data_IF_548361365262
#
_entry.id   IF_548361365262
#
_cell.length_a   1.000
_cell.length_b   1.000
_cell.length_c   1.000
_cell.angle_alpha   90.00
_cell.angle_beta   90.00
_cell.angle_gamma   90.00
#
_symmetry.space_group_name_H-M   'P 1'
#
loop_
_entity.id
_entity.type
_entity.pdbx_description
1 polymer ?
#
# COMPACT_ATOMS: atom_id res chain seq x y z
N UNK A 1 -32.17 -20.29 6.02
CA UNK A 1 -32.16 -21.54 5.05
C UNK A 1 -30.85 -21.28 4.38
N UNK A 2 -30.21 -22.43 4.46
CA UNK A 2 -28.70 -21.79 3.50
C UNK A 2 -29.02 -23.12 2.61
N UNK A 3 -27.49 -22.94 1.60
CA UNK A 3 -26.81 -24.46 1.64
C UNK A 3 -25.50 -23.83 1.57
N UNK A 4 -24.86 -24.87 2.27
CA UNK A 4 -23.65 -24.95 3.18
C UNK A 4 -22.12 -24.88 1.46
N UNK A 5 -21.26 -24.56 1.96
CA UNK A 5 -20.17 -24.89 0.79
C UNK A 5 -19.33 -25.32 1.69
N UNK A 6 -19.43 -27.17 0.95
CA UNK A 6 -18.39 -27.85 0.92
C UNK A 6 -17.21 -27.94 0.50
N UNK A 7 -16.19 -28.02 1.65
CA UNK A 7 -14.82 -28.16 1.34
C UNK A 7 -14.12 -29.26 0.56
N UNK A 8 -13.89 -29.21 -0.48
CA UNK A 8 -12.97 -30.39 -2.03
C UNK A 8 -11.54 -30.30 -1.61
N UNK A 9 -11.45 -32.10 -0.63
CA UNK A 9 -9.84 -32.78 -0.65
C UNK A 9 -9.50 -33.15 -1.80
N UNK A 10 -8.66 -33.49 -2.56
CA UNK A 10 -8.14 -33.73 -3.76
C UNK A 10 -6.93 -35.00 -2.85
N UNK A 11 -7.51 -36.29 -2.96
CA UNK A 11 -6.84 -37.25 -3.13
C UNK A 11 -6.13 -37.82 -3.71
N UNK A 12 -4.71 -38.02 -4.24
CA UNK A 12 -3.78 -37.97 -5.06
C UNK A 12 -3.34 -39.66 -5.54
N UNK A 13 -4.38 -40.60 -5.49
CA UNK A 13 -4.28 -41.67 -5.54
C UNK A 13 -4.66 -42.23 -7.35
N UNK A 14 -5.27 -41.52 -7.61
CA UNK A 14 -5.50 -42.07 -9.25
C UNK A 14 -5.55 -40.91 -10.41
N UNK A 15 -4.34 -40.84 -11.30
CA UNK A 15 -4.11 -40.17 -12.47
C UNK A 15 -5.19 -40.86 -13.23
N UNK A 16 -5.53 -39.82 -14.28
CA UNK A 16 -6.61 -39.84 -15.28
C UNK A 16 -7.84 -40.71 -15.36
N UNK A 17 -8.88 -40.09 -14.51
CA UNK A 17 -10.25 -40.91 -15.31
C UNK A 17 -10.87 -39.35 -15.64
N UNK A 18 -11.22 -39.13 -17.14
CA UNK A 18 -11.99 -38.47 -17.49
C UNK A 18 -13.63 -37.91 -17.02
N UNK A 19 -13.65 -36.51 -16.89
CA UNK A 19 -14.63 -35.70 -16.79
C UNK A 19 -16.11 -36.15 -16.82
N UNK A 20 -16.51 -37.08 -16.11
CA UNK A 20 -18.43 -37.38 -15.82
C UNK A 20 -18.83 -38.55 -14.82
N UNK A 21 -17.82 -39.15 -13.95
CA UNK A 21 -18.31 -39.85 -12.53
C UNK A 21 -18.23 -38.86 -11.46
N UNK A 22 -18.43 -38.77 -10.72
CA UNK A 22 -18.07 -38.28 -9.05
C UNK A 22 -18.10 -39.33 -8.10
N UNK A 23 -16.66 -39.53 -7.40
CA UNK A 23 -16.60 -40.20 -6.51
C UNK A 23 -17.28 -40.05 -4.96
N UNK A 24 -17.98 -40.74 -4.83
CA UNK A 24 -18.70 -40.08 -3.40
C UNK A 24 -17.72 -40.66 -2.53
N UNK A 25 -17.33 -40.00 -1.73
CA UNK A 25 -16.14 -40.06 -0.48
C UNK A 25 -16.64 -39.45 1.05
N UNK A 26 -17.36 -41.19 2.41
CA UNK A 26 -17.86 -40.77 3.47
C UNK A 26 -16.87 -40.26 4.04
N UNK A 27 -17.54 -39.51 5.08
CA UNK A 27 -16.83 -38.83 6.17
C UNK A 27 -15.61 -39.63 7.28
N UNK A 28 -15.12 -40.62 6.74
CA UNK A 28 -14.16 -41.25 7.69
C UNK A 28 -12.98 -41.77 7.28
N UNK A 29 -11.47 -41.15 7.76
CA UNK A 29 -9.84 -41.03 7.01
C UNK A 29 -9.58 -42.75 7.50
N UNK A 30 -9.82 -43.75 6.40
CA UNK A 30 -9.20 -45.13 6.31
C UNK A 30 -9.58 -46.11 5.34
N UNK A 31 -10.54 -46.14 4.27
CA UNK A 31 -10.05 -46.67 3.56
C UNK A 31 -11.00 -46.27 2.11
N UNK A 32 -10.46 -46.21 1.06
CA UNK A 32 -11.24 -45.86 -0.57
C UNK A 32 -10.45 -47.21 -1.30
N UNK A 33 -11.87 -47.80 -1.56
CA UNK A 33 -12.15 -49.32 -2.32
C UNK A 33 -12.28 -48.75 -4.02
N UNK A 34 -11.69 -48.56 -5.28
CA UNK A 34 -11.69 -48.82 -6.23
C UNK A 34 -12.61 -49.92 -6.88
N UNK A 35 -13.57 -49.77 -7.70
CA UNK A 35 -14.20 -50.95 -8.76
C UNK A 35 -13.31 -51.26 -9.80
N UNK A 36 -13.24 -52.96 -9.70
CA UNK A 36 -12.07 -53.56 -10.75
C UNK A 36 -10.85 -52.86 -10.93
N UNK A 37 -9.77 -53.45 -10.11
CA UNK A 37 -8.78 -54.08 -10.69
C UNK A 37 -7.84 -54.63 -9.59
N UNK A 38 -7.13 -55.97 -9.41
CA UNK A 38 -6.70 -57.07 -8.95
C UNK A 38 -6.24 -56.23 -7.50
N UNK A 39 -5.93 -56.96 -6.06
CA UNK A 39 -5.27 -56.63 -4.70
C UNK A 39 -3.75 -56.47 -4.74
N UNK A 40 -3.28 -57.20 -5.87
CA UNK A 40 -1.72 -57.81 -5.60
C UNK A 40 -0.35 -57.40 -6.21
N UNK A 41 -1.07 -55.82 -7.04
CA UNK A 41 0.39 -55.15 -7.32
C UNK A 41 0.62 -53.82 -6.99
N UNK A 42 0.86 -53.88 -5.62
CA UNK A 42 1.62 -52.48 -4.70
C UNK A 42 2.86 -53.33 -4.08
N UNK A 43 3.51 -53.84 -4.73
CA UNK A 43 4.81 -53.67 -3.84
C UNK A 43 5.88 -52.99 -4.92
N UNK A 44 6.76 -52.62 -4.08
CA UNK A 44 8.24 -52.15 -4.05
C UNK A 44 8.95 -51.44 -5.75
N UNK A 45 8.52 -50.51 -6.20
CA UNK A 45 10.03 -50.42 -7.53
C UNK A 45 9.49 -48.73 -7.47
N UNK A 46 10.47 -47.80 -7.54
CA UNK A 46 11.10 -46.61 -8.12
C UNK A 46 10.18 -45.48 -7.78
N UNK A 47 10.31 -45.14 -7.18
CA UNK A 47 10.24 -43.55 -7.15
C UNK A 47 11.63 -42.70 -7.05
N UNK A 48 12.32 -41.72 -8.08
CA UNK A 48 13.13 -41.07 -9.31
C UNK A 48 12.41 -39.91 -8.29
N UNK A 49 13.10 -39.51 -7.68
CA UNK A 49 13.71 -37.86 -6.93
C UNK A 49 13.73 -37.37 -8.14
N UNK A 50 12.59 -36.12 -7.98
CA UNK A 50 13.27 -34.88 -8.80
C UNK A 50 13.90 -34.06 -8.12
N UNK A 51 15.57 -33.97 -8.43
CA UNK A 51 16.38 -32.80 -7.86
C UNK A 51 16.13 -31.81 -7.03
N UNK A 52 16.28 -32.14 -6.04
CA UNK A 52 16.10 -31.02 -4.81
C UNK A 52 17.56 -29.62 -4.89
N UNK A 53 17.27 -28.37 -5.05
CA UNK A 53 17.87 -27.61 -4.94
C UNK A 53 18.17 -27.51 -3.47
N UNK A 54 19.67 -27.35 -2.77
CA UNK A 54 19.25 -27.65 -1.45
C UNK A 54 18.71 -26.00 -0.85
N UNK A 55 17.71 -26.31 -0.46
CA UNK A 55 16.70 -25.80 0.91
C UNK A 55 17.98 -24.96 2.01
N UNK A 56 18.49 -23.83 1.22
CA UNK A 56 19.31 -22.92 2.77
C UNK A 56 18.26 -22.73 3.69
N UNK A 57 18.46 -23.59 4.59
CA UNK A 57 17.89 -23.22 5.92
C UNK A 57 16.50 -22.48 6.17
N UNK A 58 15.77 -23.39 6.80
CA UNK A 58 14.77 -23.52 7.44
C UNK A 58 15.54 -22.92 8.58
N UNK A 59 14.84 -21.69 9.18
CA UNK A 59 15.55 -21.52 10.62
C UNK A 59 14.77 -22.48 11.50
N UNK A 60 15.55 -23.06 12.49
CA UNK A 60 15.42 -23.60 13.41
C UNK A 60 14.73 -22.99 14.75
N UNK A 61 13.41 -23.62 14.69
CA UNK A 61 12.71 -23.11 15.81
C UNK A 61 13.46 -23.40 17.47
N UNK A 62 14.16 -22.40 17.87
CA UNK A 62 14.51 -22.64 18.80
C UNK A 62 15.58 -21.83 19.54
N UNK A 63 15.72 -20.65 18.70
CA UNK A 63 16.72 -18.92 19.26
C UNK A 63 15.28 -18.25 19.11
N UNK A 64 15.33 -18.08 20.66
CA UNK A 64 14.91 -16.92 21.32
C UNK A 64 15.80 -15.89 21.23
N UNK A 65 15.96 -15.06 19.91
CA UNK A 65 16.62 -13.88 20.40
C UNK A 65 16.19 -12.63 21.07
N UNK A 66 17.24 -13.03 21.82
CA UNK A 66 17.26 -11.70 23.46
C UNK A 66 16.27 -10.87 23.17
N UNK A 67 15.84 -10.14 23.77
CA UNK A 67 14.97 -9.01 23.78
C UNK A 67 15.79 -7.65 23.53
N UNK A 68 14.93 -6.97 22.91
CA UNK A 68 15.73 -5.98 22.17
C UNK A 68 15.63 -4.61 23.72
N UNK A 69 16.47 -3.81 23.42
CA UNK A 69 16.10 -2.26 23.45
C UNK A 69 16.08 -0.93 22.81
N UNK A 70 15.34 -0.30 23.59
CA UNK A 70 14.61 1.20 22.18
C UNK A 70 14.49 1.79 23.53
N UNK A 71 14.90 3.34 23.21
CA UNK A 71 14.66 4.10 23.46
C UNK A 71 13.15 5.27 23.36
N UNK A 72 12.61 6.27 23.70
CA UNK A 72 11.86 6.93 23.35
C UNK A 72 12.11 8.18 22.69
N UNK A 73 13.69 8.43 22.85
CA UNK A 73 13.93 9.78 21.95
C UNK A 73 14.26 9.74 20.82
N UNK A 74 13.82 10.02 19.50
CA UNK A 74 14.38 9.74 18.35
C UNK A 74 16.04 10.41 18.19
N UNK A 75 17.08 9.96 17.28
CA UNK A 75 18.32 10.45 17.21
C UNK A 75 18.11 11.25 15.77
N UNK A 76 18.96 12.00 15.34
CA UNK A 76 19.31 12.65 14.41
C UNK A 76 19.31 11.60 12.43
N UNK A 77 19.83 10.22 13.49
CA UNK A 77 19.88 9.42 12.10
C UNK A 77 18.60 8.81 12.27
N UNK A 78 17.09 8.56 12.74
CA UNK A 78 16.44 8.36 13.01
C UNK A 78 15.03 9.30 12.13
N UNK A 79 15.38 11.08 12.27
CA UNK A 79 15.20 11.45 11.26
C UNK A 79 15.38 11.98 9.92
N UNK A 80 16.95 11.73 9.91
CA UNK A 80 17.14 11.27 8.20
C UNK A 80 16.63 10.19 8.45
N UNK A 81 16.53 9.27 8.02
CA UNK A 81 15.87 8.11 7.98
C UNK A 81 14.16 8.13 7.53
N UNK A 82 13.77 8.79 8.53
CA UNK A 82 12.45 9.08 8.07
C UNK A 82 12.23 10.15 6.60
N UNK A 83 13.44 10.88 6.61
CA UNK A 83 13.54 11.81 5.46
C UNK A 83 13.89 11.00 4.07
N UNK A 84 14.63 10.04 4.60
CA UNK A 84 14.73 9.21 2.91
C UNK A 84 14.28 8.54 2.75
N UNK A 85 13.00 7.88 3.56
CA UNK A 85 11.80 7.15 3.22
C UNK A 85 10.57 8.02 2.54
N UNK A 86 10.33 9.23 2.90
CA UNK A 86 9.80 10.28 2.14
C UNK A 86 10.32 10.23 0.85
N UNK A 87 11.74 10.70 0.24
CA UNK A 87 12.20 10.53 -0.66
C UNK A 87 13.08 9.48 -1.03
N UNK A 88 11.87 8.72 -1.15
CA UNK A 88 12.53 6.89 -2.00
C UNK A 88 13.72 6.33 -1.95
N UNK A 89 14.57 6.87 -1.06
CA UNK A 89 15.98 6.52 -1.30
C UNK A 89 16.01 4.95 0.13
N UNK A 90 16.40 3.78 -0.93
CA UNK A 90 16.69 2.91 -0.07
C UNK A 90 15.34 1.89 0.12
N UNK A 91 13.86 2.17 -0.30
CA UNK A 91 13.01 2.41 -0.35
C UNK A 91 12.79 0.62 0.69
N UNK A 92 13.63 -0.20 0.78
CA UNK A 92 13.12 -1.47 0.87
C UNK A 92 14.06 -1.65 2.59
N UNK A 93 14.68 -0.75 2.88
CA UNK A 93 15.82 -0.63 4.18
C UNK A 93 15.53 0.09 4.97
N UNK A 94 14.08 0.61 5.21
CA UNK A 94 13.53 1.51 6.66
C UNK A 94 13.15 0.33 7.32
N UNK A 95 13.67 -0.57 7.96
CA UNK A 95 13.37 -1.52 8.47
C UNK A 95 14.09 -1.84 10.23
N UNK A 96 13.02 -2.06 10.90
CA UNK A 96 13.13 -2.84 12.37
C UNK A 96 13.81 -3.94 12.04
N UNK A 97 14.37 -5.03 13.00
CA UNK A 97 13.97 -6.37 13.09
C UNK A 97 13.37 -6.47 13.43
N UNK A 98 12.52 -7.60 12.98
CA UNK A 98 11.07 -8.17 14.04
C UNK A 98 11.38 -9.44 15.30
N UNK A 99 10.53 -8.69 16.50
CA UNK A 99 11.06 -8.79 17.25
C UNK A 99 9.95 -8.62 18.66
N UNK A 100 10.51 -8.58 19.89
CA UNK A 100 9.85 -8.27 20.94
C UNK A 100 10.96 -7.01 21.43
N UNK A 101 10.31 -5.72 21.91
CA UNK A 101 11.73 -5.06 22.86
C UNK A 101 11.23 -4.18 23.73
N UNK A 102 12.23 -3.57 24.92
CA UNK A 102 12.06 -3.29 26.01
C UNK A 102 11.94 -1.57 25.53
N UNK A 103 10.56 -0.94 26.10
CA UNK A 103 11.07 0.50 26.36
C UNK A 103 11.14 0.76 27.80
N UNK A 104 12.19 1.63 28.02
CA UNK A 104 12.19 1.77 29.73
C UNK A 104 12.83 0.35 30.27
N UNK A 105 12.65 0.64 31.67
CA UNK A 105 12.56 -0.91 32.79
C UNK A 105 11.65 -1.35 32.63
N UNK A 106 10.61 -2.10 32.06
CA UNK A 106 9.41 -2.92 31.97
C UNK A 106 9.50 -4.06 32.55
N UNK A 107 8.56 -3.95 33.37
CA UNK A 107 8.53 -5.51 34.48
C UNK A 107 7.10 -6.15 33.25
N UNK A 108 6.96 -7.58 34.69
CA UNK A 108 6.14 -8.70 34.18
C UNK A 108 4.42 -8.12 34.34
N UNK A 109 4.31 -7.06 34.27
CA UNK A 109 2.59 -6.20 34.33
C UNK A 109 2.86 -5.19 33.20
N UNK A 110 4.04 -4.87 33.00
CA UNK A 110 4.00 -3.75 31.98
C UNK A 110 3.46 -3.85 29.96
N UNK A 111 2.51 -2.70 29.84
CA UNK A 111 2.14 -3.65 28.58
C UNK A 111 2.39 -3.93 27.24
N UNK A 112 1.55 -4.70 26.68
CA UNK A 112 2.33 -4.83 25.81
C UNK A 112 1.69 -4.44 24.33
N UNK A 113 2.53 -3.80 23.34
CA UNK A 113 2.04 -2.66 22.34
C UNK A 113 2.45 -3.54 21.03
N UNK A 114 1.42 -3.36 20.04
CA UNK A 114 2.18 -4.09 18.53
C UNK A 114 2.62 -2.49 17.73
N UNK A 115 2.78 -3.31 16.88
CA UNK A 115 3.60 -2.35 16.16
C UNK A 115 4.20 -2.72 14.56
N UNK A 116 4.36 -2.50 13.41
CA UNK A 116 4.64 -2.78 12.48
C UNK A 116 6.35 -2.91 12.17
N UNK A 117 7.26 -3.68 11.22
CA UNK A 117 8.61 -3.40 11.33
C UNK A 117 9.05 -2.17 10.26
N UNK A 118 8.62 -1.55 10.11
CA UNK A 118 8.43 -0.06 9.58
C UNK A 118 9.01 1.02 10.69
N UNK A 119 10.28 1.44 10.08
CA UNK A 119 10.95 2.32 10.96
C UNK A 119 9.60 3.47 11.33
N UNK A 120 9.30 3.98 10.55
CA UNK A 120 8.61 5.15 10.73
C UNK A 120 7.16 5.19 11.73
N UNK A 121 6.74 3.70 11.48
CA UNK A 121 5.93 2.81 12.20
C UNK A 121 5.95 2.89 13.62
N UNK A 122 7.50 1.99 13.86
CA UNK A 122 8.05 1.73 15.02
C UNK A 122 8.26 2.89 15.91
N UNK A 123 9.02 4.14 15.22
CA UNK A 123 9.15 5.55 16.13
C UNK A 123 8.42 5.95 16.16
N UNK A 124 7.11 6.34 15.50
CA UNK A 124 6.13 6.56 16.31
C UNK A 124 4.89 5.77 16.99
N UNK A 125 5.18 4.81 17.60
CA UNK A 125 4.78 4.24 18.64
C UNK A 125 5.91 4.62 20.13
N UNK A 126 7.42 4.46 19.84
CA UNK A 126 8.28 5.00 20.85
C UNK A 126 8.10 6.26 21.27
N UNK A 127 8.16 7.11 20.21
CA UNK A 127 8.64 8.70 20.63
C UNK A 127 7.28 9.08 21.21
N UNK A 128 5.93 8.67 21.76
CA UNK A 128 4.91 9.52 21.99
C UNK A 128 4.89 8.27 23.92
N UNK A 129 5.81 7.17 23.90
CA UNK A 129 5.68 6.82 25.12
C UNK A 129 6.84 6.66 26.40
N UNK A 130 7.06 8.03 25.95
CA UNK A 130 8.49 9.07 26.68
C UNK A 130 7.66 9.00 28.34
N UNK A 131 8.47 8.05 29.24
CA UNK A 131 8.64 7.89 30.61
C UNK A 131 7.35 7.10 30.91
N UNK A 132 7.05 5.72 29.97
CA UNK A 132 6.23 5.31 29.97
C UNK A 132 6.91 3.43 29.83
N UNK A 133 7.08 2.81 30.64
CA UNK A 133 7.68 1.37 30.31
C UNK A 133 7.15 0.29 29.84
N UNK A 134 7.01 -0.11 28.45
CA UNK A 134 6.41 -1.33 27.89
C UNK A 134 7.12 -2.17 27.13
N UNK A 135 6.69 -3.03 26.78
CA UNK A 135 6.97 -3.79 25.64
C UNK A 135 6.35 -3.87 24.45
N UNK A 136 7.74 -3.34 23.48
CA UNK A 136 7.28 -3.18 21.86
C UNK A 136 7.06 -4.55 20.67
N UNK A 137 6.41 -5.24 20.80
CA UNK A 137 6.29 -6.66 20.35
C UNK A 137 5.86 -6.00 18.49
N UNK A 138 6.79 -6.09 17.38
CA UNK A 138 7.20 -5.94 16.26
C UNK A 138 7.12 -6.67 15.31
N UNK A 139 6.08 -6.82 14.59
CA UNK A 139 5.70 -7.68 13.55
C UNK A 139 6.47 -7.68 12.21
N UNK A 140 6.87 -8.58 11.66
CA UNK A 140 7.36 -8.61 10.13
C UNK A 140 6.49 -8.32 9.05
N UNK A 141 6.10 -6.76 9.13
CA UNK A 141 5.50 -6.22 7.81
C UNK A 141 6.04 -6.13 6.38
N UNK A 142 7.26 -6.73 6.39
CA UNK A 142 8.15 -6.21 5.54
C UNK A 142 8.59 -5.00 4.96
N UNK A 143 8.69 -4.14 6.15
CA UNK A 143 8.93 -2.51 6.07
C UNK A 143 7.63 -1.96 5.43
N UNK A 144 6.56 -2.28 6.02
CA UNK A 144 5.41 -1.24 5.33
C UNK A 144 4.67 -1.01 6.59
N UNK A 145 4.32 0.11 6.39
CA UNK A 145 3.24 0.28 7.55
C UNK A 145 2.03 -0.82 7.73
N UNK A 146 1.17 -0.36 8.86
CA UNK A 146 0.55 -1.03 9.98
C UNK A 146 -0.68 -1.13 9.15
N UNK A 147 -1.10 0.12 8.70
CA UNK A 147 -2.21 -0.32 7.89
C UNK A 147 -2.63 -0.73 6.21
N UNK A 148 -1.46 -0.34 5.39
CA UNK A 148 -1.26 -1.27 4.19
C UNK A 148 -0.67 -2.92 4.34
N UNK A 149 -0.13 -2.80 5.71
CA UNK A 149 0.21 -4.52 5.75
C UNK A 149 -1.16 -5.54 5.87
N UNK A 150 -1.62 -4.55 7.49
CA UNK A 150 -3.13 -5.18 7.44
C UNK A 150 -3.90 -5.48 6.01
N UNK A 151 -3.72 -4.50 5.40
CA UNK A 151 -4.67 -5.03 3.93
C UNK A 151 -3.96 -5.66 2.74
N UNK A 152 -2.28 -5.88 2.90
CA UNK A 152 -1.93 -6.97 2.56
C UNK A 152 -1.80 -8.55 3.34
N UNK A 153 -2.06 -8.40 4.30
CA UNK A 153 -2.02 -9.61 5.20
C UNK A 153 -1.22 -9.72 6.04
N UNK A 154 0.08 -9.33 5.78
CA UNK A 154 1.78 -9.12 6.34
C UNK A 154 1.32 -8.78 8.18
N UNK A 155 0.38 -7.18 8.22
CA UNK A 155 -0.04 -7.27 9.61
C UNK A 155 -0.89 -8.30 9.70
N UNK A 156 -0.80 -9.56 10.26
CA UNK A 156 -1.97 -10.38 9.91
C UNK A 156 -2.16 -11.38 11.16
N UNK A 157 -3.13 -11.80 11.55
CA UNK A 157 -3.47 -13.11 12.96
C UNK A 157 -1.87 -13.88 12.63
N UNK A 158 -1.65 -14.59 12.17
CA UNK A 158 -0.86 -15.75 11.82
C UNK A 158 0.80 -15.14 12.17
N UNK A 159 1.50 -14.00 11.49
CA UNK A 159 2.45 -13.34 11.86
C UNK A 159 2.10 -12.92 13.00
N UNK A 160 1.38 -11.96 13.60
CA UNK A 160 1.14 -11.89 14.84
C UNK A 160 1.28 -13.06 16.19
N UNK A 161 0.83 -14.42 16.16
CA UNK A 161 0.30 -15.55 17.02
C UNK A 161 1.72 -16.25 16.60
N UNK A 162 2.70 -16.27 15.38
CA UNK A 162 3.75 -16.81 15.48
C UNK A 162 4.54 -15.82 15.76
N UNK A 163 4.76 -14.64 15.80
CA UNK A 163 5.78 -13.77 16.57
C UNK A 163 5.69 -13.38 18.16
N UNK A 164 4.40 -14.01 18.97
CA UNK A 164 3.79 -14.04 20.14
C UNK A 164 4.68 -15.47 20.63
N UNK A 165 4.66 -16.16 19.91
CA UNK A 165 5.31 -17.60 20.25
C UNK A 165 6.97 -17.66 20.18
N UNK A 166 7.42 -17.03 19.24
CA UNK A 166 8.80 -17.26 18.50
C UNK A 166 9.61 -15.74 19.98
N UNK A 167 8.92 -14.80 20.43
CA UNK A 167 9.33 -13.89 20.80
C UNK A 167 9.54 -14.74 22.45
N UNK A 168 8.63 -15.85 22.76
CA UNK A 168 8.39 -16.09 24.42
C UNK A 168 7.57 -15.08 25.01
N UNK A 169 6.55 -14.18 24.38
CA UNK A 169 6.15 -13.64 24.86
C UNK A 169 5.11 -14.16 26.67
N UNK A 170 4.83 -15.47 25.86
CA UNK A 170 4.01 -15.41 27.10
C UNK A 170 5.04 -15.67 28.79
N UNK A 171 6.23 -15.58 28.88
CA UNK A 171 7.03 -15.77 29.80
C UNK A 171 7.31 -14.51 29.78
N UNK A 172 7.28 -13.68 29.59
CA UNK A 172 8.13 -11.98 29.77
C UNK A 172 6.81 -11.79 30.33
N UNK A 173 5.59 -11.89 30.11
CA UNK A 173 4.27 -11.29 31.17
C UNK A 173 3.75 -11.65 31.57
N UNK A 174 2.99 -11.67 32.47
CA UNK A 174 2.24 -12.29 33.44
C UNK A 174 0.88 -12.27 33.06
N UNK A 175 0.23 -11.05 32.33
CA UNK A 175 -1.25 -10.65 31.87
C UNK A 175 -1.13 -11.34 29.97
N UNK A 176 -2.07 -11.65 29.43
CA UNK A 176 -2.27 -11.73 28.00
C UNK A 176 -3.18 -10.94 27.27
N UNK A 177 -2.87 -10.03 27.38
CA UNK A 177 -3.37 -8.59 26.65
C UNK A 177 -2.32 -8.05 25.43
N UNK A 178 -2.75 -7.66 24.09
CA UNK A 178 -1.81 -7.46 23.43
C UNK A 178 -2.38 -5.96 22.92
N UNK A 179 -1.82 -4.50 22.98
CA UNK A 179 -2.76 -3.65 22.58
C UNK A 179 -2.22 -2.99 20.84
N UNK A 180 -3.01 -3.08 20.23
CA UNK A 180 -2.94 -2.91 18.74
C UNK A 180 -3.52 -1.54 17.86
N UNK A 181 -2.59 -0.99 17.05
CA UNK A 181 -3.67 0.27 16.62
C UNK A 181 -4.74 -0.71 15.83
N UNK A 182 -5.63 0.71 15.99
CA UNK A 182 -6.96 1.02 15.79
C UNK A 182 -7.14 0.42 14.23
N UNK A 183 -6.14 0.63 13.05
CA UNK A 183 -6.00 0.26 11.41
C UNK A 183 -5.24 -0.60 11.32
N UNK A 184 -4.68 -1.64 12.36
CA UNK A 184 -4.73 -3.12 12.30
C UNK A 184 -5.83 -3.88 11.92
N UNK A 185 -6.83 -3.37 12.63
CA UNK A 185 -8.07 -4.34 12.72
C UNK A 185 -8.83 -5.28 11.34
N UNK A 186 -8.38 -4.56 10.19
CA UNK A 186 -8.71 -5.54 8.93
C UNK A 186 -8.24 -6.74 8.66
N UNK A 187 -6.40 -6.64 9.29
CA UNK A 187 -5.40 -8.10 9.18
C UNK A 187 -5.49 -9.31 10.17
N UNK A 188 -6.66 -8.75 11.14
CA UNK A 188 -6.66 -9.76 12.80
C UNK A 188 -7.63 -9.79 13.06
N UNK A 189 -7.98 -11.19 13.13
CA UNK A 189 -8.99 -11.64 14.03
C UNK A 189 -8.49 -12.07 15.23
N UNK A 190 -8.88 -11.36 16.21
CA UNK A 190 -9.13 -10.96 17.73
C UNK A 190 -9.18 -12.75 18.18
N UNK A 191 -10.26 -12.98 17.55
CA UNK A 191 -10.64 -14.48 18.50
C UNK A 191 -10.25 -15.58 18.25
N UNK A 192 -9.46 -15.26 16.91
CA UNK A 192 -8.21 -16.42 16.40
C UNK A 192 -6.91 -16.10 17.20
N UNK A 193 -6.72 -15.22 17.24
CA UNK A 193 -5.46 -14.26 18.10
C UNK A 193 -5.54 -15.11 19.36
N UNK A 194 -6.45 -15.22 20.49
CA UNK A 194 -7.49 -15.53 21.64
C UNK A 194 -6.92 -17.00 21.48
N UNK A 195 -7.68 -17.94 20.42
CA UNK A 195 -7.70 -19.45 20.48
C UNK A 195 -6.16 -19.87 20.29
N UNK A 196 -5.26 -19.11 19.55
CA UNK A 196 -4.33 -20.14 19.20
C UNK A 196 -3.30 -19.47 19.98
N UNK A 197 -3.13 -18.21 20.75
CA UNK A 197 -1.95 -17.98 21.49
C UNK A 197 -2.52 -17.46 22.92
N UNK A 198 -3.91 -17.78 23.34
CA UNK A 198 -4.25 -16.98 24.41
C UNK A 198 -4.26 -15.70 24.61
N UNK A 199 -3.99 -14.84 24.36
CA UNK A 199 -3.50 -13.47 24.10
C UNK A 199 -4.96 -13.13 23.61
N UNK A 200 -5.58 -11.73 24.16
CA UNK A 200 -6.55 -10.93 23.99
C UNK A 200 -6.12 -9.84 23.21
N UNK A 201 -6.67 -9.46 22.38
CA UNK A 201 -6.47 -8.07 21.33
C UNK A 201 -7.29 -7.28 21.97
N UNK A 202 -6.61 -5.80 22.52
CA UNK A 202 -7.73 -4.91 22.76
C UNK A 202 -6.93 -3.45 21.32
N UNK A 203 -7.88 -2.87 20.99
CA UNK A 203 -7.13 -2.39 19.63
C UNK A 203 -7.54 -0.56 20.23
N UNK A 204 -6.31 0.14 20.44
CA UNK A 204 -5.96 1.60 20.96
C UNK A 204 -6.02 2.55 20.00
N UNK A 205 -5.48 3.66 19.80
CA UNK A 205 -6.31 4.80 18.86
C UNK A 205 -5.66 4.66 17.72
N UNK A 206 -5.88 5.07 16.89
CA UNK A 206 -5.84 5.23 15.19
C UNK A 206 -4.22 5.87 14.93
N UNK A 207 -4.18 7.28 16.05
CA UNK A 207 -2.99 7.93 16.04
C UNK A 207 -2.02 7.83 17.28
N UNK A 208 -0.94 7.50 17.14
CA UNK A 208 0.06 6.85 17.96
C UNK A 208 0.31 8.05 19.29
N UNK A 209 -0.38 9.32 18.75
CA UNK A 209 -0.05 10.68 20.05
C UNK A 209 -1.00 10.42 21.21
N UNK A 210 -2.15 9.83 20.85
CA UNK A 210 -3.06 9.38 21.85
C UNK A 210 -3.15 8.03 22.75
N UNK A 211 -1.97 7.50 22.64
CA UNK A 211 -1.57 6.28 23.43
C UNK A 211 -1.52 6.66 24.86
N UNK A 212 -0.85 7.47 24.97
CA UNK A 212 -0.24 8.03 26.98
C UNK A 212 -1.40 8.05 27.63
N UNK A 213 -2.50 8.78 27.53
CA UNK A 213 -3.91 9.02 27.27
C UNK A 213 -4.90 7.57 27.10
N UNK A 214 -4.80 6.58 26.69
CA UNK A 214 -5.23 5.56 25.78
C UNK A 214 -5.13 4.66 27.08
N UNK A 215 -3.57 4.72 27.35
CA UNK A 215 -2.92 3.60 28.48
C UNK A 215 -3.52 3.85 30.09
N UNK A 216 -3.46 5.12 30.07
CA UNK A 216 -4.41 5.41 31.65
C UNK A 216 -5.96 4.77 31.37
N UNK A 217 -6.78 5.04 30.81
CA UNK A 217 -8.22 4.75 30.43
C UNK A 217 -8.37 3.49 29.89
N UNK A 218 -7.94 2.98 28.92
CA UNK A 218 -7.93 1.62 28.44
C UNK A 218 -9.16 1.43 27.76
N UNK A 219 -9.57 2.88 27.11
CA UNK A 219 -10.52 3.10 26.88
C UNK A 219 -10.67 3.82 25.18
N UNK A 220 -10.70 3.62 24.20
CA UNK A 220 -10.24 4.58 23.50
C UNK A 220 -11.64 5.08 23.03
N UNK A 221 -11.34 6.53 22.72
CA UNK A 221 -13.01 8.05 22.62
C UNK A 221 -13.28 7.51 21.03
N UNK A 222 -14.23 7.94 21.08
CA UNK A 222 -14.48 8.14 18.92
C UNK A 222 -13.99 8.84 18.74
N UNK A 223 -13.47 9.83 18.91
CA UNK A 223 -12.07 10.99 18.39
C UNK A 223 -10.76 10.44 18.20
N UNK A 224 -10.63 8.99 19.20
CA UNK A 224 -8.85 8.23 19.20
C UNK A 224 -9.41 7.07 17.77
N UNK A 225 -10.99 7.04 17.63
CA UNK A 225 -10.71 6.12 16.17
C UNK A 225 -11.06 6.49 14.75
N UNK A 226 -11.23 7.97 14.67
CA UNK A 226 -11.13 8.88 13.58
C UNK A 226 -9.75 9.24 13.27
N UNK A 227 -9.97 9.08 11.61
CA UNK A 227 -9.04 9.63 10.76
C UNK A 227 -9.39 10.44 10.00
N UNK A 228 -8.83 11.96 10.54
CA UNK A 228 -8.82 13.28 10.19
C UNK A 228 -8.46 13.80 9.03
N UNK A 229 -7.44 13.14 8.45
CA UNK A 229 -6.70 13.69 7.15
C UNK A 229 -6.85 14.74 7.13
N UNK A 230 -6.14 15.68 7.74
CA UNK A 230 -5.92 17.06 7.49
C UNK A 230 -4.90 17.44 6.59
N UNK A 231 -4.72 18.65 5.74
CA UNK A 231 -3.23 19.12 5.05
C UNK A 231 -2.39 18.67 4.96
N UNK A 232 -1.65 18.70 6.15
CA UNK A 232 -0.40 17.95 6.84
C UNK A 232 -0.57 16.60 6.53
N UNK A 233 -1.50 15.87 6.47
CA UNK A 233 -1.55 13.76 6.28
C UNK A 233 -1.07 13.79 4.83
N UNK A 234 -1.80 14.98 4.16
CA UNK A 234 -1.93 15.03 2.78
C UNK A 234 -0.63 15.19 2.11
N UNK A 235 0.16 16.50 2.24
CA UNK A 235 1.59 16.66 2.21
C UNK A 235 2.23 15.77 2.26
N UNK A 236 2.24 14.89 3.36
CA UNK A 236 3.36 14.02 3.92
C UNK A 236 3.74 12.85 2.72
N UNK A 237 2.69 12.88 1.66
CA UNK A 237 2.96 11.61 0.59
C UNK A 237 3.60 12.38 -0.68
N UNK A 238 3.39 13.63 -0.74
CA UNK A 238 3.57 14.57 -1.51
C UNK A 238 5.32 14.53 -1.95
N UNK A 239 6.02 14.00 -1.22
CA UNK A 239 7.77 14.02 -1.58
C UNK A 239 8.10 12.50 -2.31
N UNK A 240 7.44 11.42 -1.94
CA UNK A 240 7.28 10.44 -2.65
C UNK A 240 7.09 9.63 -4.14
N UNK A 241 5.59 10.56 -4.12
CA UNK A 241 4.59 10.70 -5.22
C UNK A 241 5.51 11.80 -6.19
N UNK A 242 5.97 12.89 -6.14
CA UNK A 242 6.77 13.64 -6.94
C UNK A 242 8.37 12.88 -7.11
N UNK A 243 8.88 12.04 -6.20
CA UNK A 243 10.08 11.77 -6.67
C UNK A 243 9.67 10.58 -7.56
N UNK A 244 8.75 9.58 -7.62
CA UNK A 244 8.58 8.70 -8.64
C UNK A 244 7.99 9.49 -9.92
N UNK A 245 7.41 9.97 -9.96
CA UNK A 245 7.17 10.95 -11.49
C UNK A 245 8.52 11.68 -12.30
N UNK A 246 9.54 12.07 -10.95
CA UNK A 246 10.61 12.47 -11.34
C UNK A 246 11.54 12.27 -13.07
N UNK A 247 11.60 11.01 -12.86
CA UNK A 247 12.51 10.36 -14.18
C UNK A 247 11.25 10.47 -15.41
N UNK A 248 10.12 10.17 -15.38
CA UNK A 248 9.09 10.53 -16.67
C UNK A 248 9.09 12.12 -16.71
N UNK A 249 8.95 12.73 -15.73
CA UNK A 249 9.23 14.21 -15.64
C UNK A 249 9.98 14.75 -16.85
N UNK A 250 11.26 14.22 -16.16
CA UNK A 250 12.56 14.64 -16.75
C UNK A 250 12.68 14.47 -18.75
N UNK A 251 12.20 13.23 -18.51
CA UNK A 251 12.27 12.57 -20.25
C UNK A 251 11.46 13.92 -20.98
N UNK A 252 10.26 13.39 -20.39
CA UNK A 252 9.18 14.45 -20.89
C UNK A 252 8.99 16.02 -21.21
N UNK A 253 10.01 16.79 -19.93
CA UNK A 253 10.39 17.89 -19.93
C UNK A 253 11.46 18.13 -21.39
N UNK A 254 11.93 17.56 -21.29
CA UNK A 254 13.69 17.35 -22.63
C UNK A 254 12.91 16.99 -23.86
N UNK A 255 12.09 16.01 -23.57
CA UNK A 255 11.43 16.15 -25.24
C UNK A 255 10.74 17.15 -25.55
N UNK A 256 9.53 17.96 -25.15
CA UNK A 256 8.61 18.82 -25.33
C UNK A 256 9.87 20.12 -25.57
N UNK A 257 10.81 20.49 -24.63
CA UNK A 257 11.84 21.04 -25.23
C UNK A 257 12.64 21.45 -26.26
N UNK A 258 12.90 20.33 -27.08
CA UNK A 258 13.21 20.22 -28.46
C UNK A 258 12.16 20.04 -29.31
N UNK A 259 11.10 19.47 -29.26
CA UNK A 259 9.96 19.72 -30.05
C UNK A 259 9.22 20.82 -30.33
N UNK A 260 9.41 21.16 -29.07
CA UNK A 260 7.59 22.72 -28.96
C UNK A 260 8.39 23.82 -27.86
N UNK A 261 9.22 23.82 -27.36
CA UNK A 261 10.19 24.63 -26.71
C UNK A 261 9.88 24.95 -25.08
N UNK A 262 10.56 25.34 -25.11
CA UNK A 262 10.31 25.93 -23.31
C UNK A 262 8.93 26.39 -22.70
N UNK A 263 7.83 26.43 -23.03
CA UNK A 263 6.70 27.02 -22.82
C UNK A 263 5.65 25.64 -22.74
N UNK A 264 6.42 24.49 -23.55
CA UNK A 264 5.90 23.17 -23.78
C UNK A 264 6.50 22.53 -22.79
N UNK A 265 7.96 22.58 -22.17
CA UNK A 265 8.59 21.74 -21.38
C UNK A 265 8.18 22.08 -19.84
N UNK A 266 7.44 23.86 -19.86
CA UNK A 266 6.89 24.05 -18.11
C UNK A 266 5.86 23.84 -18.44
N UNK A 267 5.07 23.49 -19.41
CA UNK A 267 3.46 22.97 -19.23
C UNK A 267 3.29 21.71 -18.96
N UNK A 268 4.46 20.74 -18.76
CA UNK A 268 4.43 19.55 -18.97
C UNK A 268 4.97 19.29 -17.81
N UNK A 269 6.33 20.34 -17.16
CA UNK A 269 6.67 20.00 -15.51
C UNK A 269 5.65 20.34 -14.43
N UNK A 270 4.76 21.36 -14.90
CA UNK A 270 3.63 22.23 -14.30
C UNK A 270 2.56 21.06 -14.18
N UNK A 271 1.91 20.33 -14.89
CA UNK A 271 1.08 19.07 -15.34
C UNK A 271 1.76 18.46 -14.09
N UNK A 272 2.47 17.74 -13.71
CA UNK A 272 3.29 16.56 -12.88
C UNK A 272 2.80 17.75 -11.55
N UNK A 273 3.86 18.88 -11.24
CA UNK A 273 3.65 19.54 -9.90
C UNK A 273 1.78 19.43 -9.37
N UNK A 274 0.94 19.82 -10.41
CA UNK A 274 -0.18 19.62 -10.14
C UNK A 274 -0.42 18.55 -9.67
N UNK A 275 -0.61 17.72 -10.34
CA UNK A 275 -0.69 16.17 -10.15
C UNK A 275 -0.16 15.55 -8.04
N UNK A 276 0.78 15.95 -8.43
CA UNK A 276 1.62 15.38 -7.39
C UNK A 276 1.39 16.37 -5.81
N UNK A 277 1.74 17.77 -6.12
CA UNK A 277 2.10 18.97 -5.26
C UNK A 277 0.41 19.04 -4.37
N UNK A 278 0.01 20.00 -5.62
CA UNK A 278 -1.12 20.69 -5.70
C UNK A 278 -2.27 19.95 -5.95
N UNK A 279 -2.47 18.98 -6.20
CA UNK A 279 -4.09 18.05 -6.33
C UNK A 279 -4.40 17.50 -4.56
N UNK A 280 -2.93 17.11 -3.86
CA UNK A 280 -2.81 16.71 -2.57
C UNK A 280 -3.32 17.97 -1.34
N UNK A 281 -3.06 18.72 -1.95
CA UNK A 281 -3.82 20.10 -1.14
C UNK A 281 -4.89 20.81 -1.28
N UNK A 282 -5.07 20.99 -2.51
CA UNK A 282 -6.72 21.03 -2.61
C UNK A 282 -7.82 19.94 -3.04
N UNK A 283 -7.49 19.17 -2.56
CA UNK A 283 -8.40 17.93 -2.86
C UNK A 283 -9.73 17.99 -1.90
N UNK A 284 -9.98 18.83 -1.01
CA UNK A 284 -11.15 18.95 -0.21
C UNK A 284 -12.06 20.34 -0.78
N UNK A 285 -11.26 20.93 -1.85
CA UNK A 285 -12.03 21.91 -2.81
C UNK A 285 -12.88 21.48 -3.68
N UNK A 286 -12.01 20.56 -4.52
CA UNK A 286 -12.76 20.28 -5.78
C UNK A 286 -14.11 19.93 -6.04
N UNK A 287 -15.10 20.80 -6.55
CA UNK A 287 -16.42 20.27 -6.37
C UNK A 287 -16.91 18.84 -6.99
N UNK A 288 -16.21 17.61 -6.90
CA UNK A 288 -16.53 16.37 -7.68
C UNK A 288 -16.06 15.23 -6.03
N UNK A 289 -16.91 13.81 -6.83
CA UNK A 289 -16.31 12.98 -5.66
C UNK A 289 -15.29 12.08 -5.85
N UNK A 290 -15.00 11.73 -7.47
CA UNK A 290 -14.02 11.01 -7.95
C UNK A 290 -12.33 12.00 -8.35
N UNK A 291 -11.51 10.96 -7.83
CA UNK A 291 -10.45 11.67 -8.24
C UNK A 291 -9.91 12.44 -9.57
N UNK A 292 -9.73 11.52 -10.69
CA UNK A 292 -9.82 11.43 -11.76
C UNK A 292 -10.57 12.84 -12.24
N UNK A 293 -11.71 12.65 -11.94
CA UNK A 293 -12.59 14.31 -12.27
C UNK A 293 -12.13 15.54 -11.51
N UNK A 294 -11.71 15.64 -10.55
CA UNK A 294 -11.00 16.32 -9.55
C UNK A 294 -9.86 16.74 -10.40
N UNK A 295 -9.35 15.57 -10.71
CA UNK A 295 -7.99 15.81 -11.27
C UNK A 295 -7.73 16.42 -12.70
N UNK A 296 -9.27 16.39 -13.61
CA UNK A 296 -9.67 17.05 -15.02
C UNK A 296 -9.96 18.07 -14.77
N UNK A 297 -10.38 18.60 -13.46
CA UNK A 297 -10.69 20.11 -13.64
C UNK A 297 -9.75 21.04 -13.11
N UNK A 298 -8.99 19.94 -11.75
CA UNK A 298 -7.36 20.92 -11.65
C UNK A 298 -6.23 20.88 -12.89
N UNK A 299 -6.15 20.22 -13.56
CA UNK A 299 -5.12 20.22 -14.73
C UNK A 299 -5.67 20.85 -15.94
N UNK A 300 -7.13 21.06 -16.19
CA UNK A 300 -8.04 22.43 -17.04
C UNK A 300 -8.03 23.86 -16.41
N UNK A 301 -7.79 24.10 -15.38
CA UNK A 301 -7.86 25.19 -14.41
C UNK A 301 -6.65 25.45 -14.77
N UNK A 302 -5.27 24.51 -14.73
CA UNK A 302 -3.63 25.44 -14.89
C UNK A 302 -3.14 25.14 -15.72
N UNK A 303 -4.37 24.71 -17.17
CA UNK A 303 -3.84 25.00 -18.51
C UNK A 303 -4.31 26.33 -19.06
N UNK A 304 -5.05 26.83 -18.63
CA UNK A 304 -5.67 28.08 -19.16
C UNK A 304 -4.69 29.03 -19.52
N UNK A 305 -4.06 28.97 -17.96
CA UNK A 305 -1.94 30.20 -18.61
C UNK A 305 -1.60 29.89 -19.94
N UNK A 306 -1.55 28.64 -19.96
CA UNK A 306 -0.95 28.34 -21.22
C UNK A 306 -1.46 28.16 -22.26
N UNK A 307 -2.99 27.70 -22.59
CA UNK A 307 -3.52 28.35 -23.36
C UNK A 307 -3.62 29.26 -23.91
N UNK A 308 -3.84 30.44 -22.89
CA UNK A 308 -3.49 31.65 -23.81
C UNK A 308 -2.48 32.32 -23.99
N UNK A 309 -1.26 31.98 -23.96
CA UNK A 309 0.00 32.25 -24.15
C UNK A 309 0.59 32.24 -25.24
N UNK A 310 -0.51 31.09 -26.11
CA UNK A 310 0.01 30.07 -27.27
C UNK A 310 -0.03 31.49 -28.57
N UNK A 311 -0.96 32.39 -28.84
CA UNK A 311 -0.92 33.48 -29.90
C UNK A 311 0.07 34.35 -29.52
N UNK A 312 0.57 34.56 -28.29
CA UNK A 312 2.01 35.21 -28.18
C UNK A 312 3.08 35.20 -28.68
N UNK A 313 3.21 33.41 -28.47
CA UNK A 313 4.72 32.59 -28.65
C UNK A 313 4.61 31.97 -30.27
N UNK A 314 3.58 31.95 -30.92
CA UNK A 314 3.41 31.15 -32.24
C UNK A 314 2.08 32.46 -33.14
N UNK A 315 3.11 32.49 -34.37
CA UNK A 315 2.15 33.50 -34.90
C UNK A 315 1.01 32.38 -36.18
N UNK A 316 0.35 31.41 -35.12
CA UNK A 316 -0.70 30.85 -36.19
C UNK A 316 -1.91 31.40 -36.47
N UNK A 317 -2.88 30.54 -37.46
CA UNK A 317 -4.07 30.96 -37.49
C UNK A 317 -4.98 30.83 -36.48
N UNK A 318 -6.48 31.77 -36.43
CA UNK A 318 -6.89 31.74 -35.49
C UNK A 318 -7.41 30.40 -35.12
N UNK A 319 -7.96 29.23 -35.76
CA UNK A 319 -8.32 27.90 -35.59
C UNK A 319 -7.14 27.01 -35.40
N UNK A 320 -5.83 27.28 -35.50
CA UNK A 320 -4.70 26.45 -35.01
C UNK A 320 -4.13 26.75 -33.87
N UNK A 321 -4.24 28.02 -33.72
CA UNK A 321 -4.11 28.93 -32.27
C UNK A 321 -5.28 28.02 -31.28
N UNK A 322 -6.78 27.73 -31.67
CA UNK A 322 -7.57 26.79 -31.02
C UNK A 322 -7.64 25.45 -31.09
N UNK A 323 -6.96 25.18 -31.91
CA UNK A 323 -6.37 23.42 -31.98
C UNK A 323 -5.26 23.17 -30.80
N UNK A 324 -4.46 24.25 -30.79
CA UNK A 324 -3.22 23.99 -30.06
C UNK A 324 -3.31 24.64 -28.55
N UNK A 325 -4.27 24.88 -28.15
CA UNK A 325 -5.12 25.16 -26.77
C UNK A 325 -5.80 23.96 -26.35
N UNK A 326 -6.61 23.67 -27.08
CA UNK A 326 -7.00 22.47 -27.13
C UNK A 326 -6.57 21.29 -27.06
N UNK A 327 -5.40 21.24 -27.29
CA UNK A 327 -4.15 20.17 -26.99
C UNK A 327 -3.75 20.13 -25.81
N UNK A 328 -2.96 21.64 -25.61
CA UNK A 328 -2.28 21.77 -24.49
C UNK A 328 -3.22 21.36 -22.95
N UNK A 329 -4.55 21.82 -23.28
CA UNK A 329 -5.61 21.70 -22.52
C UNK A 329 -6.24 20.50 -21.90
N UNK A 330 -6.11 19.37 -22.87
CA UNK A 330 -6.07 18.11 -23.25
C UNK A 330 -5.14 17.15 -22.43
N UNK A 331 -3.45 17.54 -22.80
CA UNK A 331 -2.63 16.79 -22.25
C UNK A 331 -2.39 17.16 -20.52
N UNK A 332 -2.45 18.57 -20.22
CA UNK A 332 -2.59 18.45 -18.78
C UNK A 332 -3.91 17.92 -17.92
N UNK A 333 -4.97 18.08 -18.39
CA UNK A 333 -6.13 17.60 -17.83
C UNK A 333 -5.75 16.14 -17.61
N UNK A 334 -5.30 14.99 -18.88
CA UNK A 334 -5.21 13.90 -18.30
C UNK A 334 -3.91 13.79 -17.50
N UNK A 335 -2.85 14.26 -17.69
CA UNK A 335 -1.66 13.95 -16.97
C UNK A 335 -1.74 13.83 -15.18
N UNK A 336 -3.02 15.38 -15.27
CA UNK A 336 -2.59 15.30 -13.80
C UNK A 336 -3.98 14.82 -12.95
N UNK A 337 -5.02 14.28 -14.10
CA UNK A 337 -6.16 13.16 -13.74
C UNK A 337 -5.39 11.88 -13.73
N UNK A 338 -4.50 11.16 -14.32
CA UNK A 338 -3.43 10.40 -13.37
C UNK A 338 -3.12 10.14 -13.03
N UNK A 339 -2.62 11.32 -12.40
CA UNK A 339 -1.57 11.46 -11.40
C UNK A 339 -2.55 11.46 -10.12
N UNK A 340 -3.70 12.69 -10.05
CA UNK A 340 -4.78 12.17 -9.36
C UNK A 340 -5.37 11.14 -8.72
N UNK A 341 -5.25 10.10 -9.57
CA UNK A 341 -6.19 8.75 -9.70
C UNK A 341 -4.74 8.01 -8.66
N UNK A 342 -3.25 7.74 -9.10
CA UNK A 342 -2.77 7.65 -7.91
C UNK A 342 -2.93 7.68 -6.43
N UNK A 343 -3.33 9.30 -5.96
CA UNK A 343 -3.49 8.81 -4.95
C UNK A 343 -4.77 8.48 -3.89
N UNK A 344 -5.61 7.80 -4.75
CA UNK A 344 -6.63 6.93 -4.28
C UNK A 344 -6.26 5.90 -3.28
N UNK A 345 -5.12 5.87 -3.28
CA UNK A 345 -4.16 4.25 -2.44
C UNK A 345 -3.67 5.17 -1.33
N UNK A 346 -3.81 6.05 -1.11
CA UNK A 346 -2.82 7.10 -0.02
C UNK A 346 -4.29 7.94 1.02
N UNK A 347 -5.73 7.54 0.30
CA UNK A 347 -6.45 8.20 0.66
C UNK A 347 -7.48 7.52 1.77
N UNK A 348 -8.16 7.94 3.04
CA UNK A 348 -8.58 7.01 4.43
C UNK A 348 -10.17 6.74 3.74
N UNK A 349 -10.99 7.31 2.58
CA UNK A 349 -12.25 7.44 1.90
C UNK A 349 -12.38 6.59 0.84
N UNK A 350 -11.18 6.14 0.10
CA UNK A 350 -11.55 4.55 -1.06
C UNK A 350 -11.46 3.70 -0.43
N UNK A 351 -11.90 2.59 -1.13
CA UNK A 351 -11.98 1.27 -1.38
C UNK A 351 -11.85 0.56 -2.29
N UNK A 352 -11.21 -0.47 -2.73
CA UNK A 352 -10.95 -1.38 -3.31
C UNK A 352 -11.82 -1.47 -4.70
N UNK A 353 -13.18 -1.50 -4.22
CA UNK A 353 -14.33 -1.87 -5.35
C UNK A 353 -14.24 -0.27 -5.99
N UNK A 354 -13.91 1.24 -5.24
CA UNK A 354 -14.69 2.15 -5.22
C UNK A 354 -13.04 2.83 -6.77
N UNK A 355 -12.06 2.47 -6.42
CA UNK A 355 -11.13 2.55 -7.04
C UNK A 355 -10.83 1.96 -8.33
N UNK A 356 -11.27 0.49 -8.24
CA UNK A 356 -11.51 -0.44 -9.48
C UNK A 356 -12.77 0.39 -10.29
N UNK A 357 -13.68 0.60 -10.07
CA UNK A 357 -15.12 1.84 -10.46
C UNK A 357 -14.51 2.66 -10.95
N UNK A 358 -13.57 3.31 -10.81
CA UNK A 358 -12.83 4.95 -11.16
C UNK A 358 -12.00 4.40 -12.00
N UNK A 359 -10.66 3.17 -12.26
CA UNK A 359 -9.97 2.86 -13.18
C UNK A 359 -10.48 2.44 -14.30
N UNK A 360 -11.96 1.97 -14.69
CA UNK A 360 -12.50 1.53 -15.74
C UNK A 360 -13.46 2.41 -16.43
N UNK A 361 -13.48 3.23 -15.11
CA UNK A 361 -14.65 4.65 -16.28
C UNK A 361 -13.87 5.44 -16.98
N UNK A 362 -12.95 5.79 -15.75
CA UNK A 362 -11.92 7.04 -16.34
C UNK A 362 -10.71 6.68 -17.45
N UNK A 363 -10.16 5.91 -16.92
CA UNK A 363 -8.99 5.35 -18.19
C UNK A 363 -9.29 5.29 -19.25
N UNK A 364 -10.11 4.81 -20.09
CA UNK A 364 -10.66 4.84 -21.84
C UNK A 364 -11.07 6.62 -21.65
N UNK A 365 -11.51 7.07 -20.87
CA UNK A 365 -11.57 8.87 -21.42
C UNK A 365 -10.14 9.13 -21.39
N UNK A 366 -9.35 9.10 -20.45
CA UNK A 366 -8.10 9.69 -20.80
C UNK A 366 -7.11 9.07 -21.63
N UNK A 367 -7.46 7.88 -21.95
CA UNK A 367 -6.46 7.32 -23.14
C UNK A 367 -7.38 8.46 -24.84
N UNK A 368 -8.63 7.89 -24.45
CA UNK A 368 -9.06 9.13 -25.78
C UNK A 368 -8.44 10.61 -25.70
N UNK A 369 -8.58 11.44 -24.49
CA UNK A 369 -8.04 12.72 -24.58
C UNK A 369 -6.40 12.87 -24.87
N UNK A 370 -5.92 12.19 -24.21
CA UNK A 370 -4.88 11.89 -24.75
C UNK A 370 -3.73 11.37 -25.88
N UNK A 371 -4.86 10.89 -26.72
CA UNK A 371 -4.69 10.49 -28.29
C UNK A 371 -5.05 11.49 -29.11
N UNK A 372 -5.93 12.22 -28.53
CA UNK A 372 -6.74 13.93 -29.46
C UNK A 372 -5.63 14.50 -29.22
N UNK A 373 -5.22 14.44 -27.75
CA UNK A 373 -4.12 15.56 -27.43
C UNK A 373 -2.84 15.91 -28.49
N UNK A 374 -2.20 14.37 -28.41
CA UNK A 374 -1.16 13.85 -29.16
C UNK A 374 -1.64 13.96 -30.63
N UNK A 375 -2.57 13.85 -31.27
CA UNK A 375 -2.93 13.65 -32.78
C UNK A 375 -3.26 15.63 -32.92
N UNK A 376 -3.52 16.37 -32.51
CA UNK A 376 -4.21 17.84 -32.72
C UNK A 376 -2.17 18.45 -32.61
N UNK A 377 -1.02 18.02 -31.65
CA UNK A 377 -0.35 18.37 -31.66
C UNK A 377 0.97 18.29 -32.40
N UNK A 378 0.82 16.94 -32.81
CA UNK A 378 1.34 16.07 -34.25
C UNK A 378 0.64 16.82 -35.41
N UNK A 379 -0.21 17.16 -35.73
CA UNK A 379 -0.71 17.88 -36.82
C UNK A 379 -0.67 19.26 -36.93
N UNK A 380 -0.48 19.86 -35.80
CA UNK A 380 0.26 21.05 -35.49
C UNK A 380 1.52 21.62 -36.46
N UNK A 381 2.14 20.62 -35.52
CA UNK A 381 3.65 20.37 -35.89
C UNK A 381 3.79 19.74 -37.15
N UNK A 382 2.96 18.92 -38.05
CA UNK A 382 3.67 18.67 -39.72
C UNK A 382 2.39 19.99 -40.14
N UNK A 383 1.84 21.07 -39.58
CA UNK A 383 1.10 21.66 -40.65
C UNK A 383 2.21 23.69 -40.72
N UNK A 384 3.15 23.29 -39.41
CA UNK A 384 3.96 24.36 -39.34
C UNK A 384 5.26 24.00 -40.51
N UNK A 385 5.68 22.69 -40.02
CA UNK A 385 6.80 22.43 -40.73
C UNK A 385 6.64 22.48 -42.13
N UNK A 386 5.27 22.21 -42.89
CA UNK A 386 4.98 22.03 -44.01
C UNK A 386 4.60 24.22 -44.83
N UNK A 387 5.23 24.93 -43.91
CA UNK A 387 4.62 26.35 -43.82
C UNK A 387 3.12 26.58 -44.32
N UNK A 388 2.01 25.94 -43.57
CA UNK A 388 0.43 26.14 -44.20
C UNK A 388 0.28 26.87 -42.77
N UNK A 389 0.79 26.85 -41.51
CA UNK A 389 0.68 27.69 -40.53
C UNK A 389 2.35 28.30 -40.12
#
# INVERSE_FOLDING_TARGET
>A
MEPERSYRSSCSCCPDVPHEETPSCDGTVTSCTCPESDPDQCSSADIRSPTEEPRKNLPILGQSRGIGTTTSTLTFTDHLDHFLARWGVNRMGHRVDPGLYRLGNPDPDSPVLVSANYTLSFDAVRSVLTGIDCYLLVLDTKGINVWCAAGKGTFGTDELVQRVAITGLASVVRHRTLILPQLGAPGIAAHEVRRRSGFRVEYGPVHARDLPRYLETRTATPDMRRVRFPLNDRLVLTPIEFVHAVPATFVAVLAFWFLAGPLAALAAFTAVLAGTVLFPALLPVIPTHDFSTKGFILGGVIALPFAVTIPSVFSFTSMANLLAALSVVFMMAVVTAYLALNFTGCTPFTSRTGVKREIFRYIPAMVIMAGSGIALAVLLGVLRLTGVI
#
